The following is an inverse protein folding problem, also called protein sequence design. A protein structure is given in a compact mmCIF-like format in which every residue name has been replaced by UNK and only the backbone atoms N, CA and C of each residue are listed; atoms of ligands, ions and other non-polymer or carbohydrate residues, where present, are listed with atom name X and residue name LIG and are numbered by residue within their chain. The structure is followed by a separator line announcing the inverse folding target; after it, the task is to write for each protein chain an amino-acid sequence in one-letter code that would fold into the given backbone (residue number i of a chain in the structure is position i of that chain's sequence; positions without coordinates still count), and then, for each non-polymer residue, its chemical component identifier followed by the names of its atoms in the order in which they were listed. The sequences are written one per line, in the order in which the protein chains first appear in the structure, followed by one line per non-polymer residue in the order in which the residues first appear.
data_IF_295206366549
#
_entry.id   IF_295206366549
#
_cell.length_a   1.000
_cell.length_b   1.000
_cell.length_c   1.000
_cell.angle_alpha   90.00
_cell.angle_beta   90.00
_cell.angle_gamma   90.00
#
_symmetry.space_group_name_H-M   'P 1'
#
loop_
_entity.id
_entity.type
_entity.pdbx_description
1 polymer ?
#
# COMPACT_ATOMS: atom_id res chain seq x y z
N UNK A 1 -2.98 14.31 14.73
CA UNK A 1 -2.81 12.90 13.77
C UNK A 1 -2.50 13.04 12.84
N UNK A 2 -1.24 12.20 12.23
CA UNK A 2 -0.64 12.40 11.52
C UNK A 2 -1.24 11.46 10.48
N UNK A 3 -1.41 12.97 9.63
CA UNK A 3 -2.49 12.78 8.04
C UNK A 3 -2.49 11.28 7.61
N UNK A 4 -2.89 10.53 7.42
CA UNK A 4 -3.17 9.03 6.10
C UNK A 4 -2.00 9.46 4.88
N UNK A 5 -1.87 10.59 4.49
CA UNK A 5 -1.26 11.30 3.18
C UNK A 5 0.05 11.01 3.56
N UNK A 6 0.49 11.34 5.22
CA UNK A 6 1.92 11.49 5.47
C UNK A 6 2.30 10.05 5.60
N UNK A 7 1.59 9.48 5.95
CA UNK A 7 2.12 7.83 5.78
C UNK A 7 1.97 7.65 4.15
N UNK A 8 1.70 7.52 2.99
CA UNK A 8 1.21 7.15 1.63
C UNK A 8 2.42 7.92 1.59
N UNK A 9 2.62 9.31 1.60
CA UNK A 9 4.17 10.04 1.13
C UNK A 9 5.18 9.30 1.75
N UNK A 10 5.86 8.66 2.41
CA UNK A 10 6.28 8.12 3.40
C UNK A 10 6.73 6.12 2.31
N UNK A 11 5.30 5.75 2.20
CA UNK A 11 5.45 4.28 1.60
C UNK A 11 6.11 4.82 0.09
N UNK A 12 5.74 5.71 -0.62
CA UNK A 12 6.20 6.70 -2.18
C UNK A 12 7.67 6.68 -1.48
N UNK A 13 8.12 7.12 -0.94
CA UNK A 13 9.33 7.57 -0.69
C UNK A 13 10.17 6.30 -0.62
N UNK A 14 9.99 5.35 0.04
CA UNK A 14 10.08 3.78 0.24
C UNK A 14 10.20 2.65 -1.10
N UNK A 15 9.15 2.71 -1.70
CA UNK A 15 9.12 2.41 -2.80
C UNK A 15 9.92 2.51 -3.98
N UNK A 16 9.97 4.11 -3.84
CA UNK A 16 10.82 4.70 -4.90
C UNK A 16 12.49 4.37 -4.45
N UNK A 17 12.78 4.28 -3.31
CA UNK A 17 14.30 4.21 -2.82
C UNK A 17 14.61 2.54 -3.47
N UNK A 18 13.74 1.36 -3.18
CA UNK A 18 13.77 0.04 -3.74
C UNK A 18 13.60 0.27 -5.15
N UNK A 19 13.55 0.68 -5.97
CA UNK A 19 13.74 0.70 -7.49
C UNK A 19 12.24 0.55 -7.91
N UNK A 20 10.99 -0.11 -6.89
CA UNK A 20 9.85 -0.11 -7.12
C UNK A 20 8.86 1.06 -7.59
N UNK A 21 9.26 1.40 -9.16
CA UNK A 21 8.61 2.85 -9.64
C UNK A 21 7.22 2.33 -9.59
N UNK A 22 6.42 1.30 -10.00
CA UNK A 22 5.11 1.07 -10.20
C UNK A 22 4.57 1.26 -9.49
N UNK A 23 4.71 0.45 -8.52
CA UNK A 23 4.09 0.76 -6.82
C UNK A 23 4.27 1.78 -6.48
N UNK A 24 5.26 2.79 -6.24
CA UNK A 24 5.22 3.84 -6.10
C UNK A 24 4.55 5.00 -6.48
N UNK A 25 4.35 4.57 -8.29
CA UNK A 25 3.10 5.29 -8.55
C UNK A 25 1.90 4.95 -8.62
N UNK A 26 1.24 3.40 -8.16
CA UNK A 26 0.39 3.64 -7.44
C UNK A 26 -0.01 3.94 -6.30
N UNK A 27 0.77 4.15 -5.29
CA UNK A 27 0.46 4.99 -4.00
C UNK A 27 -0.21 6.32 -4.00
N UNK A 28 0.47 7.13 -5.47
CA UNK A 28 0.20 8.83 -5.54
C UNK A 28 -0.65 8.93 -6.67
N UNK A 29 -1.04 7.91 -7.46
CA UNK A 29 -1.87 8.30 -8.32
C UNK A 29 -3.53 8.08 -8.56
N UNK A 30 -3.24 6.67 -7.33
CA UNK A 30 -4.68 5.89 -7.13
C UNK A 30 -5.36 6.21 -6.10
N UNK A 31 -6.39 6.69 -5.35
CA UNK A 31 -7.25 6.85 -4.05
C UNK A 31 -6.65 5.70 -3.41
N UNK A 32 -6.65 6.26 -2.11
CA UNK A 32 -6.75 4.66 -1.60
C UNK A 32 -7.71 5.22 -0.45
N UNK A 33 -8.42 3.57 -0.06
CA UNK A 33 -9.28 3.15 1.03
C UNK A 33 -8.37 3.00 2.58
N UNK A 34 -8.46 3.77 3.53
CA UNK A 34 -7.97 3.13 4.77
C UNK A 34 -8.49 3.16 6.10
N UNK A 35 -8.64 1.94 6.29
CA UNK A 35 -9.53 1.21 7.18
C UNK A 35 -8.80 0.98 8.45
N UNK A 36 -9.01 1.56 9.40
CA UNK A 36 -8.44 0.52 10.82
C UNK A 36 -9.14 -0.64 11.03
N UNK A 37 -8.83 -1.93 11.01
CA UNK A 37 -9.18 -2.67 11.17
C UNK A 37 -8.91 -3.74 12.26
N UNK A 38 -7.82 -2.94 13.12
CA UNK A 38 -7.62 -3.58 14.40
C UNK A 38 -7.00 -2.97 15.05
N UNK A 39 -6.37 -3.43 16.48
CA UNK A 39 -5.48 -2.68 17.51
C UNK A 39 -4.85 -3.66 18.18
N UNK A 40 -3.59 -3.90 18.35
CA UNK A 40 -3.27 -4.83 18.96
C UNK A 40 -2.56 -4.13 20.16
N UNK A 41 -3.25 -4.40 21.59
CA UNK A 41 -3.02 -3.61 22.78
C UNK A 41 -1.62 -3.80 23.47
N UNK A 42 -0.60 -4.88 22.58
CA UNK A 42 0.31 -4.97 23.36
C UNK A 42 1.47 -3.73 23.25
N UNK A 43 2.14 -3.62 24.48
CA UNK A 43 3.36 -2.55 24.24
C UNK A 43 2.77 -0.74 24.17
N UNK A 44 1.87 -0.53 24.25
CA UNK A 44 1.51 0.80 24.12
C UNK A 44 0.43 1.11 22.81
N UNK A 45 0.28 -0.37 22.54
CA UNK A 45 -0.91 -0.11 21.14
C UNK A 45 -0.70 0.42 19.83
N UNK A 46 -0.75 -0.83 19.28
CA UNK A 46 -0.38 -0.91 17.99
C UNK A 46 -2.05 -1.04 16.99
N UNK A 47 -2.32 0.26 16.23
CA UNK A 47 -3.21 0.41 15.28
C UNK A 47 -2.87 -0.23 14.34
N UNK A 48 -3.82 -1.56 13.43
CA UNK A 48 -3.49 -1.92 12.44
C UNK A 48 -4.26 -1.47 11.22
N UNK A 49 -4.25 -0.72 9.98
CA UNK A 49 -4.96 -0.18 9.19
C UNK A 49 -4.71 -1.29 7.70
N UNK A 50 -5.66 -1.25 6.93
CA UNK A 50 -6.17 -1.99 5.74
C UNK A 50 -5.88 -1.03 5.21
N UNK A 51 -4.40 -0.98 3.54
CA UNK A 51 -4.70 0.24 2.50
C UNK A 51 -4.94 -0.38 1.25
N UNK A 52 -5.81 -0.05 0.56
CA UNK A 52 -6.60 -0.50 -0.65
C UNK A 52 -6.25 0.27 -2.04
N UNK A 53 -5.99 0.01 -2.97
CA UNK A 53 -6.28 0.82 -4.10
C UNK A 53 -7.60 0.51 -4.89
N UNK A 54 -8.12 1.49 -5.68
CA UNK A 54 -8.87 1.23 -6.70
C UNK A 54 -7.87 1.26 -7.92
N UNK A 55 -7.68 0.43 -8.40
CA UNK A 55 -7.28 0.47 -10.34
C UNK A 55 -7.94 -0.15 -11.00
N UNK A 56 -7.59 0.76 -12.45
CA UNK A 56 -8.31 -0.15 -13.99
C UNK A 56 -7.48 -1.42 -13.95
N UNK A 57 -8.60 -2.23 -14.46
CA UNK A 57 -8.19 -3.68 -14.51
C UNK A 57 -6.59 -4.02 -15.51
N UNK A 58 -6.47 -3.19 -16.32
CA UNK A 58 -4.91 -2.90 -16.67
C UNK A 58 -3.81 -3.01 -16.58
N UNK A 59 -4.02 -1.87 -15.27
CA UNK A 59 -2.58 -1.44 -14.38
C UNK A 59 -2.44 -2.12 -13.32
N UNK A 60 -3.58 -2.82 -13.13
CA UNK A 60 -3.59 -3.72 -12.17
C UNK A 60 -2.78 -5.33 -12.41
N UNK A 61 -2.99 -6.03 -13.84
CA UNK A 61 -2.31 -6.65 -14.82
C UNK A 61 -1.19 -6.25 -14.98
N UNK A 62 -0.49 -4.93 -15.23
CA UNK A 62 0.66 -4.39 -15.35
C UNK A 62 1.41 -4.78 -14.40
N UNK A 63 1.24 -4.45 -13.05
CA UNK A 63 1.27 -4.46 -11.77
C UNK A 63 2.00 -6.13 -11.66
N UNK A 64 1.14 -6.75 -11.71
CA UNK A 64 0.74 -8.20 -11.51
C UNK A 64 1.99 -9.26 -12.09
N UNK A 65 2.87 -8.45 -13.42
CA UNK A 65 3.32 -9.03 -13.94
C UNK A 65 4.94 -8.13 -13.81
N UNK A 66 4.77 -7.32 -13.13
CA UNK A 66 6.29 -6.60 -12.48
C UNK A 66 6.59 -7.24 -11.51
N UNK A 67 5.76 -7.57 -10.51
CA UNK A 67 6.12 -8.61 -9.29
C UNK A 67 5.56 -9.34 -9.97
N UNK A 68 7.17 -10.18 -9.41
CA UNK A 68 6.91 -12.06 -9.72
C UNK A 68 6.02 -12.42 -8.06
N UNK A 69 4.46 -11.92 -8.50
CA UNK A 69 3.70 -12.50 -7.82
C UNK A 69 3.28 -14.29 -7.31
N UNK A 70 4.08 -14.44 -6.55
CA UNK A 70 3.95 -15.65 -5.86
C UNK A 70 2.35 -15.96 -5.18
N UNK A 71 1.65 -16.25 -5.95
CA UNK A 71 0.47 -16.80 -5.49
C UNK A 71 0.43 -17.86 -4.87
N UNK A 72 0.99 -17.89 -3.59
CA UNK A 72 0.44 -18.76 -2.67
C UNK A 72 -1.24 -18.86 -2.08
N UNK A 73 -2.09 -18.96 -3.17
CA UNK A 73 -3.34 -19.60 -3.17
C UNK A 73 -3.41 -20.36 -1.92
N UNK A 74 -4.27 -20.30 -0.63
CA UNK A 74 -4.08 -21.51 0.46
C UNK A 74 -5.85 -21.92 -0.27
#
# INVERSE_FOLDING_TARGET
MEQPEQILATVHALLRAEGMGEAAAIVREYPAHIEQTGYDSWNGGTNIYDVQFKLPAQDYARLAASFHFSSSTV
#
